data_IF_955077821746
#
_entry.id   IF_955077821746
#
_cell.length_a   1.000
_cell.length_b   1.000
_cell.length_c   1.000
_cell.angle_alpha   90.00
_cell.angle_beta   90.00
_cell.angle_gamma   90.00
#
_symmetry.space_group_name_H-M   'P 1'
#
loop_
_entity.id
_entity.type
_entity.pdbx_description
1 polymer ?
#
# COMPACT_ATOMS: atom_id res chain seq x y z
N UNK A 1 -5.16 -7.57 -29.35
CA UNK A 1 -4.32 -7.55 -28.10
C UNK A 1 -4.48 -6.35 -27.25
N UNK A 2 -4.86 -6.64 -26.05
CA UNK A 2 -4.84 -5.79 -24.72
C UNK A 2 -4.02 -6.18 -24.31
N UNK A 3 -3.01 -4.82 -23.58
CA UNK A 3 -1.91 -4.56 -22.70
C UNK A 3 -2.43 -4.74 -21.49
N UNK A 4 -1.93 -5.44 -20.64
CA UNK A 4 -2.65 -5.78 -19.26
C UNK A 4 -1.54 -5.49 -18.14
N UNK A 5 -1.33 -4.99 -16.97
CA UNK A 5 -0.86 -4.53 -15.76
C UNK A 5 -1.24 -4.93 -15.03
N UNK A 6 -0.47 -5.84 -14.07
CA UNK A 6 -0.89 -6.41 -12.89
C UNK A 6 -0.38 -5.82 -11.36
N UNK A 7 -1.31 -5.42 -10.86
CA UNK A 7 -0.83 -4.36 -9.53
C UNK A 7 -1.40 -5.44 -8.40
N UNK A 8 -0.39 -4.74 -6.91
CA UNK A 8 -0.64 -5.72 -5.86
C UNK A 8 -0.90 -4.31 -4.89
N UNK A 9 -2.09 -4.85 -4.47
CA UNK A 9 -2.85 -3.95 -3.26
C UNK A 9 -1.75 -3.98 -2.20
N UNK A 10 -1.33 -2.96 -1.74
CA UNK A 10 -0.84 -2.49 0.05
C UNK A 10 -1.51 -1.51 0.75
N UNK A 11 -2.47 -1.98 1.64
CA UNK A 11 -2.96 -1.64 2.85
C UNK A 11 -2.47 -0.52 3.77
N UNK A 12 -2.36 0.24 4.40
CA UNK A 12 -1.83 1.26 5.25
C UNK A 12 -2.38 0.66 6.86
N UNK A 13 -2.95 -0.07 7.01
CA UNK A 13 -3.97 -0.01 8.15
C UNK A 13 -3.32 -1.00 9.08
N UNK A 14 -3.01 -0.40 10.41
CA UNK A 14 -1.88 -1.01 11.48
C UNK A 14 -2.51 -1.89 12.71
N UNK A 15 -4.51 -1.94 12.35
CA UNK A 15 -4.43 -3.04 13.69
C UNK A 15 -4.45 -4.11 13.81
N UNK A 16 -3.50 -4.63 13.05
CA UNK A 16 -2.75 -5.89 13.13
C UNK A 16 -1.35 -5.85 13.62
N UNK A 17 -1.13 -4.95 13.53
CA UNK A 17 0.66 -4.95 13.75
C UNK A 17 0.95 -3.97 14.72
N UNK A 18 -0.11 -3.11 15.72
CA UNK A 18 -0.21 -1.98 16.41
C UNK A 18 -1.10 -2.42 17.36
N UNK A 19 -0.46 -2.34 18.80
CA UNK A 19 -1.69 -2.60 20.18
C UNK A 19 -2.41 -1.93 20.37
N UNK A 20 -1.55 -0.47 19.84
CA UNK A 20 -2.61 1.21 20.23
C UNK A 20 -3.79 1.14 19.29
N UNK A 21 -3.72 0.68 18.05
CA UNK A 21 -4.86 1.18 16.90
C UNK A 21 -5.58 -0.44 17.03
N UNK A 22 -6.81 0.04 17.07
CA UNK A 22 -8.00 -0.56 16.62
C UNK A 22 -8.43 -0.81 15.58
N UNK A 23 -8.77 0.16 14.64
CA UNK A 23 -9.22 0.91 13.69
C UNK A 23 -8.19 1.45 12.91
N UNK A 24 -7.94 0.69 11.33
CA UNK A 24 -7.59 1.85 10.06
C UNK A 24 -8.62 1.99 9.10
N UNK A 25 -8.49 2.68 8.56
CA UNK A 25 -9.31 3.52 7.28
C UNK A 25 -9.17 2.07 6.31
N UNK A 26 -10.56 1.70 5.81
CA UNK A 26 -10.65 1.01 4.74
C UNK A 26 -10.57 1.72 3.41
N UNK A 27 -10.57 2.54 3.14
CA UNK A 27 -11.26 3.74 2.09
C UNK A 27 -9.82 4.81 2.00
N UNK A 28 -9.30 4.53 0.44
CA UNK A 28 -8.12 5.44 0.46
C UNK A 28 -7.02 5.50 1.16
N UNK A 29 -6.94 4.53 2.12
CA UNK A 29 -5.73 4.07 3.33
C UNK A 29 -4.95 2.74 2.61
N UNK A 30 -4.33 3.20 1.40
CA UNK A 30 -3.35 1.85 0.55
C UNK A 30 -2.50 2.86 -0.46
N UNK A 31 -2.27 1.83 -0.95
CA UNK A 31 -1.56 1.78 -2.25
C UNK A 31 -1.51 0.85 -3.54
N UNK A 32 -1.31 1.08 -4.88
CA UNK A 32 -1.17 -0.12 -5.89
C UNK A 32 -0.04 0.22 -6.26
N UNK A 33 0.78 -1.16 -6.33
CA UNK A 33 2.18 -1.25 -6.76
C UNK A 33 2.32 -2.42 -7.87
N UNK A 34 2.87 -2.08 -8.63
CA UNK A 34 3.50 -3.20 -10.09
C UNK A 34 3.58 -4.01 -9.65
N UNK A 35 3.09 -5.42 -10.14
CA UNK A 35 3.76 -7.09 -9.65
C UNK A 35 4.88 -6.72 -10.94
N UNK A 36 6.11 -7.31 -10.58
CA UNK A 36 7.46 -7.73 -11.23
C UNK A 36 6.95 -8.58 -12.09
N UNK A 37 7.27 -7.91 -13.70
CA UNK A 37 7.10 -9.20 -14.71
C UNK A 37 9.01 -9.56 -15.05
N UNK A 38 9.24 -10.67 -15.61
CA UNK A 38 10.06 -11.43 -16.34
C UNK A 38 9.68 -12.23 -17.61
N UNK A 39 10.02 -11.94 -18.40
CA UNK A 39 9.91 -13.19 -19.72
C UNK A 39 8.22 -12.67 -19.93
N UNK A 40 7.62 -12.14 -19.68
CA UNK A 40 6.05 -11.78 -19.98
C UNK A 40 5.05 -12.51 -18.88
N UNK A 41 5.97 -12.72 -17.99
CA UNK A 41 5.25 -13.70 -16.82
C UNK A 41 5.17 -13.08 -15.72
N UNK A 42 4.44 -12.63 -14.29
CA UNK A 42 4.20 -12.15 -13.31
C UNK A 42 5.26 -13.16 -12.26
N UNK A 43 6.57 -12.62 -12.63
CA UNK A 43 7.50 -12.91 -11.22
C UNK A 43 7.06 -12.66 -9.54
N UNK A 44 6.81 -13.61 -9.11
CA UNK A 44 6.28 -13.34 -7.65
C UNK A 44 6.16 -12.17 -6.81
N UNK A 45 5.41 -11.48 -6.17
CA UNK A 45 5.12 -10.34 -5.18
C UNK A 45 5.62 -10.96 -3.87
N UNK A 46 6.04 -12.02 -3.64
CA UNK A 46 6.28 -12.23 -2.12
C UNK A 46 7.51 -11.49 -1.50
N UNK A 47 8.73 -10.62 -2.65
CA UNK A 47 9.56 -9.86 -2.13
C UNK A 47 9.03 -9.21 -1.22
N UNK A 48 8.28 -8.26 -2.12
CA UNK A 48 7.58 -7.08 -2.08
C UNK A 48 6.39 -7.03 -0.74
N UNK A 49 5.57 -8.30 -0.85
CA UNK A 49 4.42 -8.32 0.28
C UNK A 49 5.44 -8.91 1.64
N UNK A 50 6.70 -9.56 1.74
CA UNK A 50 7.61 -9.71 3.06
C UNK A 50 8.13 -7.97 3.17
N UNK A 51 8.60 -7.13 2.69
CA UNK A 51 9.58 -5.95 2.59
C UNK A 51 7.68 -5.14 3.51
N UNK A 52 6.54 -4.96 2.62
CA UNK A 52 5.79 -4.07 3.27
C UNK A 52 5.48 -4.83 4.54
N UNK A 53 5.23 -5.99 4.54
CA UNK A 53 4.73 -6.49 6.11
C UNK A 53 5.45 -6.37 6.81
N UNK A 54 7.34 -6.90 6.87
CA UNK A 54 8.44 -5.99 7.79
C UNK A 54 8.23 -4.65 8.29
N UNK A 55 7.97 -3.43 7.57
CA UNK A 55 8.22 -2.71 7.70
C UNK A 55 6.80 -1.90 8.70
N UNK A 56 5.50 -2.66 8.53
CA UNK A 56 4.33 -2.81 9.14
C UNK A 56 4.27 -3.09 10.60
N UNK A 57 5.22 -4.18 10.88
CA UNK A 57 5.75 -4.88 12.13
C UNK A 57 6.39 -3.71 12.45
N UNK A 58 7.22 -2.84 12.36
CA UNK A 58 7.98 -2.01 12.72
C UNK A 58 7.50 -0.61 13.01
N UNK A 59 6.50 -0.52 11.99
CA UNK A 59 6.04 1.14 12.24
C UNK A 59 4.74 0.93 12.99
N UNK A 60 4.13 -0.17 13.29
CA UNK A 60 3.03 -0.43 14.70
C UNK A 60 4.26 -0.13 16.16
N UNK A 61 5.18 -1.06 15.81
CA UNK A 61 5.80 -0.83 16.84
C UNK A 61 6.55 0.43 17.60
N UNK A 62 6.85 1.59 16.47
CA UNK A 62 6.97 2.97 16.85
C UNK A 62 5.67 3.61 17.13
N UNK A 63 4.75 3.38 16.44
CA UNK A 63 3.49 4.09 17.25
C UNK A 63 3.37 3.14 18.46
N UNK A 64 3.41 2.21 18.89
CA UNK A 64 2.90 2.16 20.36
C UNK A 64 4.02 2.27 21.32
N UNK A 65 5.22 2.76 21.07
CA UNK A 65 5.85 3.47 22.17
C UNK A 65 6.17 5.00 21.68
N UNK A 66 4.73 5.75 21.21
CA UNK A 66 4.57 7.06 21.07
C UNK A 66 5.92 7.59 20.21
N UNK A 67 6.49 7.21 19.24
CA UNK A 67 7.34 7.56 18.36
C UNK A 67 6.35 8.60 17.31
N UNK A 68 5.90 7.32 16.84
CA UNK A 68 4.69 7.91 15.67
C UNK A 68 3.47 8.37 15.80
N UNK A 69 2.76 9.33 15.78
CA UNK A 69 1.11 9.50 15.50
C UNK A 69 0.60 8.49 14.26
N UNK A 70 -0.81 8.06 14.26
CA UNK A 70 -1.31 7.10 13.28
C UNK A 70 -1.25 7.95 12.08
N UNK A 71 -0.41 9.38 11.52
CA UNK A 71 -1.10 9.90 10.54
C UNK A 71 0.33 10.01 9.93
N UNK A 72 1.61 9.96 11.08
CA UNK A 72 2.51 10.09 10.80
C UNK A 72 3.58 8.75 10.17
N UNK A 73 2.62 7.14 10.76
CA UNK A 73 2.70 6.40 10.35
C UNK A 73 2.66 5.86 9.21
N UNK A 74 1.40 6.67 8.23
CA UNK A 74 0.67 6.44 7.28
C UNK A 74 1.71 7.13 6.32
N UNK A 75 1.96 8.69 6.66
CA UNK A 75 3.08 9.14 5.66
C UNK A 75 4.15 8.54 5.61
N UNK A 76 4.96 7.73 6.68
CA UNK A 76 6.15 6.86 6.11
C UNK A 76 6.46 5.64 5.54
N UNK A 77 4.96 4.81 5.54
CA UNK A 77 4.46 3.97 4.81
C UNK A 77 4.78 4.48 3.40
N UNK A 78 3.68 5.53 3.17
CA UNK A 78 4.08 5.93 1.79
C UNK A 78 5.15 6.18 1.29
N UNK A 79 5.99 7.31 1.67
CA UNK A 79 7.64 7.44 1.91
C UNK A 79 8.33 6.16 1.51
N UNK A 80 8.47 5.53 2.47
CA UNK A 80 9.31 4.00 2.38
C UNK A 80 8.93 3.38 1.17
N UNK A 81 8.06 2.98 0.69
CA UNK A 81 6.86 2.19 -0.41
C UNK A 81 7.44 2.94 -1.74
N UNK A 82 7.72 4.14 -1.80
CA UNK A 82 8.20 5.25 -2.79
C UNK A 82 9.59 4.89 -2.94
N UNK A 83 10.30 5.51 -2.21
CA UNK A 83 11.77 4.46 -1.99
C UNK A 83 12.12 3.36 -2.47
N UNK A 84 11.51 2.28 -2.40
CA UNK A 84 11.66 1.04 -2.68
C UNK A 84 11.21 0.48 -3.91
N UNK A 85 10.25 1.11 -4.38
CA UNK A 85 9.04 0.76 -5.90
C UNK A 85 10.20 1.30 -7.09
N UNK A 86 10.94 2.60 -6.39
CA UNK A 86 11.34 3.32 -7.26
C UNK A 86 11.03 4.00 -8.56
N UNK A 87 12.36 3.71 -9.46
CA UNK A 87 11.65 4.48 -10.79
C UNK A 87 10.99 3.28 -11.68
N UNK A 88 11.43 2.04 -11.53
CA UNK A 88 11.49 1.00 -11.99
C UNK A 88 10.10 0.05 -12.68
N UNK A 89 9.34 0.25 -11.15
CA UNK A 89 7.51 -0.22 -11.01
C UNK A 89 6.89 1.38 -10.71
N UNK A 90 5.56 0.82 -11.15
CA UNK A 90 4.39 2.06 -10.83
C UNK A 90 3.97 1.94 -9.43
N UNK A 91 3.98 2.71 -8.37
CA UNK A 91 3.40 3.00 -7.40
C UNK A 91 2.03 4.26 -7.61
N UNK A 92 0.97 3.79 -7.08
CA UNK A 92 0.12 4.47 -7.10
C UNK A 92 -0.84 4.29 -6.07
N UNK A 93 -1.02 5.84 -5.00
CA UNK A 93 -0.65 6.01 -3.89
C UNK A 93 -2.46 7.13 -4.07
N UNK A 94 -3.41 6.70 -3.76
CA UNK A 94 -4.98 7.45 -3.46
C UNK A 94 -4.47 9.35 -3.45
N UNK A 95 -4.72 10.20 -3.68
CA UNK A 95 -4.51 11.67 -3.64
C UNK A 95 -5.17 11.68 -2.54
N UNK A 96 -6.09 11.23 -1.44
CA UNK A 96 -7.18 11.44 -0.94
C UNK A 96 -8.71 12.51 -1.87
N UNK A 97 -8.69 12.34 -2.96
CA UNK A 97 -9.57 12.82 -3.92
C UNK A 97 -10.99 11.88 -3.78
N UNK A 98 -11.96 12.31 -3.33
CA UNK A 98 -13.55 11.51 -2.72
C UNK A 98 -13.37 11.30 -4.42
N UNK A 99 -14.13 10.00 -4.32
CA UNK A 99 -14.56 9.41 -5.90
C UNK A 99 -15.34 10.31 -6.25
N UNK A 100 -15.74 10.49 -7.69
CA UNK A 100 -16.78 11.53 -8.14
C UNK A 100 -17.69 10.44 -8.14
N UNK A 101 -18.46 10.85 -7.61
CA UNK A 101 -20.38 10.66 -7.25
C UNK A 101 -20.60 9.54 -8.13
N UNK A 102 -20.32 10.38 -9.45
CA UNK A 102 -20.49 9.09 -10.89
C UNK A 102 -19.47 7.89 -11.39
N UNK A 103 -18.88 7.68 -10.66
CA UNK A 103 -18.08 6.31 -10.12
C UNK A 103 -19.00 5.25 -10.32
N UNK A 104 -19.98 5.25 -11.27
CA UNK A 104 -20.74 3.84 -10.92
C UNK A 104 -20.14 2.41 -11.46
N UNK A 105 -19.47 1.64 -11.05
CA UNK A 105 -19.51 0.40 -11.57
C UNK A 105 -20.54 -0.44 -12.40
N UNK A 106 -19.94 -0.26 -13.53
CA UNK A 106 -21.25 -1.14 -14.04
C UNK A 106 -20.86 -2.85 -14.57
N UNK A 107 -21.61 -3.37 -13.69
CA UNK A 107 -21.36 -4.61 -13.70
C UNK A 107 -22.04 -4.93 -14.88
N UNK A 108 -21.13 -5.99 -15.84
CA UNK A 108 -21.82 -7.02 -17.06
C UNK A 108 -22.00 -7.92 -16.33
#
# INVERSE_FOLDING_TARGET
TFEVTAYRTLWFGLQYDSETIDHGETVGNGALATVRWHDGEPVGDGHLKGQFRALKDVVGDMVDKGVFTQSTARQYLKQKLGEWVGKRQELRIPSGEVPSPDATLSRS
#
